data_IF_316123701342
#
_entry.id   IF_316123701342
#
_cell.length_a   1.000
_cell.length_b   1.000
_cell.length_c   1.000
_cell.angle_alpha   90.00
_cell.angle_beta   90.00
_cell.angle_gamma   90.00
#
_symmetry.space_group_name_H-M   'P 1'
#
loop_
_entity.id
_entity.type
_entity.pdbx_description
1 polymer ?
#
# COMPACT_ATOMS: atom_id res chain seq x y z
N UNK A 1 29.19 56.91 73.05
CA UNK A 1 28.40 56.39 72.05
C UNK A 1 28.38 55.07 72.09
N UNK A 2 27.97 54.35 72.31
CA UNK A 2 26.52 54.01 72.95
C UNK A 2 25.40 54.62 72.04
N UNK A 3 24.42 53.69 71.70
CA UNK A 3 23.81 52.18 72.73
C UNK A 3 23.72 51.19 71.56
N UNK A 4 23.67 50.27 71.34
CA UNK A 4 23.15 48.79 72.23
C UNK A 4 21.54 48.36 72.73
N UNK A 5 21.27 47.32 72.77
CA UNK A 5 19.83 46.56 73.37
C UNK A 5 19.27 46.33 71.64
N UNK A 6 18.58 45.27 71.28
CA UNK A 6 18.05 43.96 72.12
C UNK A 6 16.86 43.81 72.64
N UNK A 7 16.06 42.83 71.56
CA UNK A 7 14.81 41.99 72.56
C UNK A 7 14.48 41.25 70.73
N UNK A 8 14.51 40.01 70.97
CA UNK A 8 13.40 38.89 71.65
C UNK A 8 12.52 38.44 70.67
N UNK A 9 12.11 37.03 70.95
CA UNK A 9 11.34 36.35 70.34
C UNK A 9 9.59 37.02 70.32
N UNK A 10 8.84 36.40 68.86
CA UNK A 10 7.82 35.38 69.71
C UNK A 10 7.00 34.77 68.39
N UNK A 11 6.77 33.67 68.43
CA UNK A 11 5.45 33.15 67.80
C UNK A 11 4.51 32.70 68.00
N UNK A 12 3.25 32.72 67.79
CA UNK A 12 1.88 32.38 68.68
C UNK A 12 1.80 31.08 67.27
N UNK A 13 0.25 30.69 67.76
CA UNK A 13 0.18 29.38 67.59
C UNK A 13 -1.43 29.12 67.09
N UNK A 14 -1.72 28.45 66.61
CA UNK A 14 -3.00 27.76 65.94
C UNK A 14 -4.54 28.84 66.18
N UNK A 15 -4.86 27.77 64.75
CA UNK A 15 -7.04 27.65 64.51
C UNK A 15 -7.32 28.08 65.80
N UNK A 16 -8.65 27.38 65.75
CA UNK A 16 -9.85 27.23 64.59
C UNK A 16 -11.30 27.72 64.58
N UNK A 17 -11.42 28.00 63.08
CA UNK A 17 -13.14 27.59 63.01
C UNK A 17 -13.92 26.75 61.91
N UNK A 18 -15.18 26.65 61.88
CA UNK A 18 -15.79 25.54 61.04
C UNK A 18 -17.18 26.34 60.67
N UNK A 19 -18.82 25.31 60.07
CA UNK A 19 -18.36 24.15 59.65
C UNK A 19 -19.11 23.99 58.33
N UNK A 20 -19.15 23.39 57.53
CA UNK A 20 -20.34 22.43 56.44
C UNK A 20 -19.67 20.90 56.45
N UNK A 21 -20.46 20.13 56.81
CA UNK A 21 -21.68 19.39 56.78
C UNK A 21 -22.18 18.95 54.95
N UNK A 22 -22.28 17.83 54.70
CA UNK A 22 -22.53 16.28 55.24
C UNK A 22 -23.00 15.89 54.17
N UNK A 23 -22.81 14.59 54.36
CA UNK A 23 -22.76 13.40 55.56
C UNK A 23 -22.05 12.01 54.50
N UNK A 24 -20.91 11.15 55.43
CA UNK A 24 -21.08 9.57 55.16
C UNK A 24 -22.08 8.88 55.98
N UNK A 25 -23.06 7.80 55.57
CA UNK A 25 -21.43 6.43 56.14
C UNK A 25 -21.44 5.43 54.76
N UNK A 26 -20.50 4.53 54.68
CA UNK A 26 -20.22 3.65 55.41
C UNK A 26 -21.04 2.51 56.39
N UNK A 27 -20.39 1.16 56.74
CA UNK A 27 -19.10 0.58 56.12
C UNK A 27 -19.72 -0.58 54.77
N UNK A 28 -19.41 -1.96 54.39
CA UNK A 28 -18.21 -2.84 55.50
C UNK A 28 -18.20 -3.91 54.25
N UNK A 29 -17.13 -4.82 54.84
CA UNK A 29 -16.81 -5.90 54.21
C UNK A 29 -17.78 -7.24 53.78
N UNK A 30 -17.71 -8.08 53.33
CA UNK A 30 -17.62 -8.87 53.62
C UNK A 30 -17.49 -10.43 52.18
N UNK A 31 -16.77 -11.20 52.52
CA UNK A 31 -16.27 -12.26 51.35
C UNK A 31 -17.26 -13.60 51.44
N UNK A 32 -18.06 -14.40 50.47
CA UNK A 32 -18.42 -15.96 50.31
C UNK A 32 -18.58 -16.22 49.44
N UNK A 33 -18.37 -17.66 48.40
CA UNK A 33 -18.40 -18.24 47.46
C UNK A 33 -20.50 -18.57 47.50
N UNK A 34 -20.91 -18.27 46.40
CA UNK A 34 -21.32 -20.13 45.55
C UNK A 34 -22.85 -19.73 44.64
N UNK A 35 -22.81 -20.73 43.57
CA UNK A 35 -24.38 -21.14 42.79
C UNK A 35 -24.25 -20.38 41.37
N UNK A 36 -24.57 -20.96 40.61
CA UNK A 36 -25.24 -20.53 39.00
C UNK A 36 -27.00 -20.90 39.47
N UNK A 37 -27.08 -20.32 38.58
CA UNK A 37 -28.82 -20.90 37.94
C UNK A 37 -28.29 -20.52 36.84
N UNK A 38 -28.63 -21.80 35.78
CA UNK A 38 -28.50 -22.32 34.49
C UNK A 38 -29.83 -21.52 33.44
N UNK A 39 -29.23 -20.48 32.60
CA UNK A 39 -30.87 -20.08 31.76
C UNK A 39 -30.55 -21.36 30.13
N UNK A 40 -31.65 -21.88 29.80
CA UNK A 40 -32.01 -22.83 29.05
C UNK A 40 -31.08 -22.34 27.52
N UNK A 41 -31.30 -22.98 26.59
CA UNK A 41 -31.13 -23.04 25.44
C UNK A 41 -30.98 -24.20 24.70
N UNK A 42 -32.34 -24.59 24.14
CA UNK A 42 -32.89 -25.82 22.93
C UNK A 42 -33.16 -24.84 21.67
N UNK A 43 -33.01 -25.57 20.53
CA UNK A 43 -32.26 -26.34 19.96
C UNK A 43 -32.73 -26.13 18.25
N UNK A 44 -31.20 -26.85 17.39
CA UNK A 44 -31.02 -26.17 15.98
C UNK A 44 -32.82 -26.77 15.21
N UNK A 45 -32.89 -26.12 14.62
CA UNK A 45 -34.03 -26.03 13.28
C UNK A 45 -33.66 -25.94 11.76
N UNK A 46 -33.48 -27.03 11.54
CA UNK A 46 -32.78 -27.13 9.65
C UNK A 46 -33.93 -26.62 8.98
N UNK A 47 -34.05 -25.79 8.31
CA UNK A 47 -35.27 -25.88 7.45
C UNK A 47 -35.07 -25.63 6.10
N UNK A 48 -35.08 -26.98 5.63
CA UNK A 48 -34.88 -26.98 4.12
C UNK A 48 -35.69 -26.11 3.41
N UNK A 49 -35.44 -25.43 2.31
CA UNK A 49 -36.44 -24.56 1.19
C UNK A 49 -35.93 -25.00 0.45
N UNK A 50 -36.54 -26.16 -0.51
CA UNK A 50 -36.66 -26.84 -1.46
C UNK A 50 -37.48 -25.79 -2.48
N UNK A 51 -37.08 -25.02 -3.10
CA UNK A 51 -37.45 -24.51 -4.35
C UNK A 51 -37.55 -25.34 -5.68
N UNK A 52 -38.63 -26.03 -5.98
CA UNK A 52 -38.78 -26.69 -7.26
C UNK A 52 -38.95 -25.93 -8.55
N UNK A 53 -38.47 -25.69 -9.70
CA UNK A 53 -38.51 -25.37 -10.95
C UNK A 53 -38.25 -25.85 -11.84
N UNK A 54 -39.08 -26.10 -12.95
CA UNK A 54 -38.69 -26.99 -13.98
C UNK A 54 -37.40 -27.51 -14.86
N UNK A 55 -37.08 -28.49 -15.23
CA UNK A 55 -36.43 -28.89 -16.50
C UNK A 55 -37.02 -28.89 -17.10
N UNK A 56 -36.95 -28.65 -18.61
CA UNK A 56 -36.96 -28.77 -19.64
C UNK A 56 -35.79 -29.63 -20.47
N UNK A 57 -36.45 -30.97 -20.54
CA UNK A 57 -35.61 -32.31 -21.24
C UNK A 57 -35.32 -31.82 -23.02
N UNK A 58 -34.40 -31.11 -23.45
CA UNK A 58 -33.98 -30.98 -24.94
C UNK A 58 -32.99 -31.94 -25.04
N UNK A 59 -32.91 -33.27 -25.82
CA UNK A 59 -31.89 -33.78 -26.77
C UNK A 59 -31.19 -33.30 -27.88
N UNK A 60 -30.21 -32.97 -28.13
CA UNK A 60 -29.31 -32.63 -29.44
C UNK A 60 -28.00 -32.00 -28.94
N UNK A 61 -26.96 -32.11 -30.31
CA UNK A 61 -26.45 -32.74 -31.01
C UNK A 61 -24.77 -31.70 -31.32
N UNK A 62 -23.67 -33.20 -31.76
CA UNK A 62 -22.57 -32.47 -31.94
C UNK A 62 -22.93 -31.50 -32.68
N UNK A 63 -21.76 -30.21 -33.67
CA UNK A 63 -21.66 -29.31 -33.57
C UNK A 63 -22.35 -27.92 -33.53
N UNK A 64 -21.88 -26.81 -32.77
CA UNK A 64 -21.19 -25.63 -33.66
C UNK A 64 -19.58 -25.31 -33.56
N UNK A 65 -18.87 -24.65 -34.05
CA UNK A 65 -18.37 -24.10 -34.14
C UNK A 65 -18.19 -22.21 -34.12
N UNK A 66 -18.06 -22.07 -33.05
CA UNK A 66 -18.62 -20.81 -32.81
C UNK A 66 -17.88 -19.35 -33.46
N UNK A 67 -17.57 -18.86 -34.61
CA UNK A 67 -17.10 -17.61 -35.20
C UNK A 67 -16.90 -17.15 -34.35
N UNK A 68 -15.32 -16.68 -33.60
CA UNK A 68 -14.89 -15.42 -33.27
C UNK A 68 -15.01 -14.35 -34.61
N UNK A 69 -16.21 -14.06 -34.40
CA UNK A 69 -15.89 -12.49 -35.43
C UNK A 69 -15.30 -11.96 -34.25
N UNK A 70 -14.28 -10.75 -35.22
CA UNK A 70 -13.23 -9.61 -34.76
C UNK A 70 -13.99 -8.61 -34.27
N UNK A 71 -14.09 -8.41 -32.33
CA UNK A 71 -14.85 -6.78 -32.66
C UNK A 71 -13.93 -5.45 -33.94
N UNK A 72 -14.77 -4.44 -33.40
CA UNK A 72 -14.01 -3.45 -34.30
C UNK A 72 -13.16 -3.14 -33.97
N UNK A 73 -12.15 -2.93 -34.86
CA UNK A 73 -10.72 -2.62 -33.93
C UNK A 73 -10.13 -1.95 -32.95
N UNK A 74 -11.18 -0.61 -33.27
CA UNK A 74 -11.43 0.61 -32.56
C UNK A 74 -11.21 0.09 -31.50
N UNK A 75 -12.44 -0.69 -30.94
CA UNK A 75 -13.31 -1.37 -29.35
C UNK A 75 -11.78 -1.71 -28.88
N UNK A 76 -10.86 -2.76 -29.52
CA UNK A 76 -9.75 -3.85 -28.77
C UNK A 76 -8.65 -2.95 -28.36
N UNK A 77 -8.61 -1.73 -29.61
CA UNK A 77 -7.55 -0.89 -29.30
C UNK A 77 -7.63 -0.32 -28.01
N UNK A 78 -9.50 0.49 -27.82
CA UNK A 78 -9.34 0.83 -26.27
C UNK A 78 -9.52 0.12 -25.14
N UNK A 79 -9.79 -0.90 -25.36
CA UNK A 79 -9.73 -2.04 -24.23
C UNK A 79 -7.84 -2.22 -23.77
N UNK A 80 -7.61 -2.59 -24.66
CA UNK A 80 -6.15 -3.16 -24.89
C UNK A 80 -5.41 -1.89 -24.16
N UNK A 81 -5.45 -0.71 -24.84
CA UNK A 81 -4.66 0.87 -23.82
C UNK A 81 -5.56 0.91 -22.59
N UNK A 82 -6.87 0.73 -22.13
CA UNK A 82 -6.48 0.70 -20.53
C UNK A 82 -6.39 -0.28 -19.88
N UNK A 83 -6.00 -1.27 -20.56
CA UNK A 83 -5.69 -2.31 -19.57
C UNK A 83 -3.98 -2.02 -19.37
N UNK A 84 -3.25 -1.29 -20.22
CA UNK A 84 -2.39 -1.04 -20.28
C UNK A 84 -1.83 0.02 -18.88
N UNK A 85 -2.96 1.11 -19.18
CA UNK A 85 -2.67 2.49 -18.61
C UNK A 85 -3.29 1.84 -16.96
N UNK A 86 -4.36 1.15 -16.67
CA UNK A 86 -4.45 0.42 -15.17
C UNK A 86 -2.72 -0.63 -14.67
N UNK A 87 -2.27 -1.27 -15.63
CA UNK A 87 -1.53 -1.67 -14.77
C UNK A 87 0.37 -1.36 -14.90
N UNK A 88 -0.03 0.40 -15.42
CA UNK A 88 0.75 1.46 -14.84
C UNK A 88 0.67 1.67 -13.89
N UNK A 89 -0.53 2.35 -13.09
CA UNK A 89 -1.08 3.13 -12.11
C UNK A 89 -0.89 1.27 -10.52
N UNK A 90 -1.38 0.42 -11.25
CA UNK A 90 -1.01 -1.18 -10.02
C UNK A 90 0.82 -1.10 -9.65
N UNK A 91 1.17 -1.19 -10.88
CA UNK A 91 2.55 -1.10 -10.32
C UNK A 91 3.39 0.86 -9.90
N UNK A 92 2.51 1.59 -10.21
CA UNK A 92 2.85 3.03 -9.65
C UNK A 92 2.60 2.61 -7.84
N UNK A 93 1.60 2.25 -7.91
CA UNK A 93 0.49 2.12 -6.31
C UNK A 93 1.77 1.20 -5.63
N UNK A 94 2.40 -0.12 -6.31
CA UNK A 94 2.87 -1.04 -5.66
C UNK A 94 4.55 -0.35 -5.09
N UNK A 95 4.74 0.46 -5.62
CA UNK A 95 6.22 1.19 -5.64
C UNK A 95 6.13 2.49 -4.64
N UNK A 96 5.07 3.16 -4.66
CA UNK A 96 4.26 3.97 -3.57
C UNK A 96 4.28 3.68 -2.19
N UNK A 97 3.25 2.54 -2.27
CA UNK A 97 3.05 2.20 -0.86
C UNK A 97 3.98 1.35 -0.30
N UNK A 98 5.17 0.97 -0.74
CA UNK A 98 6.72 0.52 -0.40
C UNK A 98 6.87 1.71 0.04
N UNK A 99 7.21 2.76 -0.66
CA UNK A 99 7.83 4.15 -0.04
C UNK A 99 7.19 4.96 1.04
N UNK A 100 5.82 4.99 1.16
CA UNK A 100 5.04 5.14 2.32
C UNK A 100 5.25 3.86 3.55
N UNK A 101 5.19 2.88 3.67
CA UNK A 101 6.11 1.64 4.53
C UNK A 101 7.53 2.15 5.01
N UNK A 102 8.23 2.55 3.94
CA UNK A 102 9.43 2.64 4.59
C UNK A 102 9.30 4.10 5.46
N UNK A 103 8.46 4.83 4.62
CA UNK A 103 8.57 6.05 5.62
C UNK A 103 7.87 6.06 6.92
N UNK A 104 7.02 4.80 7.25
CA UNK A 104 6.88 4.53 8.74
C UNK A 104 8.08 4.01 9.77
N UNK A 105 8.82 3.49 8.73
CA UNK A 105 9.42 2.45 9.56
C UNK A 105 10.72 3.68 9.94
N UNK A 106 10.92 4.18 8.81
CA UNK A 106 12.17 5.85 9.35
C UNK A 106 11.51 6.50 10.25
N UNK A 107 10.23 6.72 10.31
CA UNK A 107 9.42 7.78 11.76
C UNK A 107 9.79 7.18 12.37
N UNK A 108 9.48 6.00 13.03
CA UNK A 108 10.09 4.57 14.39
C UNK A 108 11.44 4.45 14.31
N UNK A 109 12.06 4.68 13.73
CA UNK A 109 13.80 4.40 14.08
C UNK A 109 14.54 6.19 13.97
N UNK A 110 14.01 7.23 13.81
CA UNK A 110 14.51 8.64 13.89
C UNK A 110 13.89 9.09 14.67
N UNK A 111 12.80 8.97 15.19
CA UNK A 111 12.43 8.70 16.39
C UNK A 111 13.13 8.53 17.61
N UNK A 112 13.28 6.97 17.81
CA UNK A 112 14.44 6.20 18.64
C UNK A 112 15.51 7.01 18.86
N UNK A 113 16.17 7.12 17.66
CA UNK A 113 17.42 8.02 17.36
C UNK A 113 17.65 9.40 18.15
N UNK A 114 16.81 10.44 17.43
CA UNK A 114 17.25 11.72 17.79
C UNK A 114 15.94 12.29 19.27
N UNK A 115 15.35 11.33 19.33
CA UNK A 115 13.65 11.62 20.06
C UNK A 115 13.30 13.35 19.30
N UNK A 116 13.32 13.27 18.41
CA UNK A 116 12.78 14.51 17.65
C UNK A 116 12.59 13.94 16.48
N UNK A 117 10.87 13.93 16.15
CA UNK A 117 10.35 13.53 14.42
C UNK A 117 10.89 14.65 13.68
N UNK A 118 11.34 14.71 12.58
CA UNK A 118 11.69 15.03 11.46
C UNK A 118 10.96 16.15 10.87
N UNK A 119 10.58 16.85 10.67
CA UNK A 119 9.20 17.63 10.28
C UNK A 119 9.52 17.39 8.56
N UNK A 120 10.49 17.09 7.84
CA UNK A 120 10.77 17.04 6.30
C UNK A 120 9.91 15.55 6.17
N UNK A 121 9.68 14.62 7.08
CA UNK A 121 9.66 12.87 7.13
C UNK A 121 8.14 12.92 6.96
N UNK A 122 7.26 14.03 7.74
CA UNK A 122 5.85 14.56 7.94
C UNK A 122 5.63 14.58 6.70
N UNK A 123 6.36 15.73 6.20
CA UNK A 123 5.27 16.22 4.89
C UNK A 123 5.94 15.34 3.51
N UNK A 124 6.92 15.03 3.48
CA UNK A 124 7.28 13.32 2.49
C UNK A 124 6.25 12.48 3.16
N UNK A 125 6.06 12.11 4.08
CA UNK A 125 4.97 10.74 4.76
C UNK A 125 3.17 11.66 3.82
N UNK A 126 3.44 13.07 3.72
CA UNK A 126 2.19 13.51 3.69
C UNK A 126 1.70 13.87 2.05
N UNK A 127 2.51 14.06 1.57
CA UNK A 127 2.99 14.27 0.23
C UNK A 127 3.12 13.02 -0.74
N UNK A 128 3.55 11.23 -0.15
CA UNK A 128 3.44 10.48 -0.69
C UNK A 128 1.92 10.00 -0.19
N UNK A 129 1.26 9.88 1.21
CA UNK A 129 -0.28 9.69 1.28
C UNK A 129 -1.13 10.28 -0.07
N UNK A 130 -1.27 11.74 -0.09
CA UNK A 130 -1.92 12.45 -1.11
C UNK A 130 -2.03 11.94 -2.32
N UNK A 131 -0.57 11.34 -3.14
CA UNK A 131 0.11 10.88 -4.52
C UNK A 131 -0.89 8.98 -4.36
N UNK A 132 -0.55 8.34 -3.70
CA UNK A 132 -1.81 7.02 -3.16
C UNK A 132 -2.62 7.62 -3.71
N UNK A 133 -3.52 8.51 -2.87
CA UNK A 133 -5.07 8.67 -3.17
C UNK A 133 -5.37 9.22 -4.46
N UNK A 134 -4.67 9.51 -4.66
CA UNK A 134 -4.94 10.22 -6.40
C UNK A 134 -4.62 9.08 -7.31
N UNK A 135 -3.83 8.47 -7.10
CA UNK A 135 -3.79 7.29 -7.77
C UNK A 135 -4.33 6.03 -7.60
N UNK A 136 -5.28 5.98 -6.58
CA UNK A 136 -5.91 5.01 -6.15
C UNK A 136 -7.59 5.77 -6.57
N UNK A 137 -7.60 6.52 -6.75
CA UNK A 137 -9.17 7.68 -7.55
C UNK A 137 -8.75 7.22 -9.39
N UNK A 138 -7.62 7.62 -9.91
CA UNK A 138 -7.28 7.32 -11.25
C UNK A 138 -7.75 5.75 -11.50
N UNK A 139 -6.88 4.78 -10.70
CA UNK A 139 -7.17 3.27 -10.95
C UNK A 139 -8.82 2.95 -10.80
N UNK A 140 -9.15 3.26 -9.65
CA UNK A 140 -11.02 2.98 -9.65
C UNK A 140 -11.71 3.83 -10.73
N UNK A 141 -11.64 4.99 -11.26
CA UNK A 141 -11.76 5.44 -12.59
C UNK A 141 -11.85 4.70 -13.70
N UNK A 142 -10.34 4.64 -14.00
CA UNK A 142 -10.43 3.19 -15.43
C UNK A 142 -10.78 1.84 -14.98
N UNK A 143 -10.60 1.59 -13.98
CA UNK A 143 -11.49 -0.17 -13.37
C UNK A 143 -13.00 -0.21 -13.94
N UNK A 144 -13.52 1.04 -13.47
CA UNK A 144 -14.86 1.36 -13.87
C UNK A 144 -15.15 1.66 -15.15
N UNK A 145 -14.38 2.59 -15.92
CA UNK A 145 -14.06 2.32 -17.37
C UNK A 145 -14.46 1.24 -18.60
N UNK A 146 -13.08 0.37 -17.68
CA UNK A 146 -13.30 -0.52 -18.11
C UNK A 146 -14.17 -1.81 -18.54
N UNK A 147 -14.55 -1.74 -17.27
CA UNK A 147 -16.10 -2.56 -16.96
C UNK A 147 -17.24 -1.82 -17.50
N UNK A 148 -17.44 -0.44 -17.97
CA UNK A 148 -18.19 -0.08 -18.79
C UNK A 148 -18.36 -0.38 -20.12
N UNK A 149 -16.98 -0.64 -20.92
CA UNK A 149 -16.31 -0.66 -21.84
C UNK A 149 -16.89 -1.99 -22.08
N UNK A 150 -17.43 -2.89 -21.14
CA UNK A 150 -17.38 -4.53 -21.15
C UNK A 150 -18.59 -4.74 -21.50
N UNK A 151 -19.71 -3.94 -20.67
CA UNK A 151 -20.93 -3.92 -20.80
C UNK A 151 -21.60 -3.14 -22.06
N UNK A 152 -20.99 -1.72 -22.38
CA UNK A 152 -21.34 -1.56 -23.85
C UNK A 152 -20.88 -2.23 -24.90
N UNK A 153 -20.53 -3.02 -25.17
CA UNK A 153 -20.20 -3.81 -25.77
C UNK A 153 -20.96 -4.32 -26.91
N UNK A 154 -21.14 -4.13 -28.24
CA UNK A 154 -22.11 -5.06 -29.13
C UNK A 154 -22.02 -6.45 -29.25
N UNK A 155 -20.50 -7.32 -28.49
CA UNK A 155 -20.42 -8.19 -28.89
C UNK A 155 -20.67 -8.95 -27.46
N UNK A 156 -21.17 -10.30 -27.08
CA UNK A 156 -20.81 -10.73 -25.58
C UNK A 156 -19.44 -10.49 -25.06
N UNK A 157 -18.82 -10.49 -23.65
CA UNK A 157 -17.92 -10.25 -23.01
C UNK A 157 -17.33 -11.64 -23.38
N UNK A 158 -16.22 -12.43 -24.02
CA UNK A 158 -15.50 -13.29 -23.33
C UNK A 158 -14.78 -13.51 -22.48
N UNK A 159 -14.83 -14.80 -21.69
CA UNK A 159 -15.35 -15.17 -19.98
C UNK A 159 -14.03 -14.53 -19.83
N UNK A 160 -12.79 -14.78 -20.32
CA UNK A 160 -11.35 -13.66 -20.27
C UNK A 160 -11.20 -12.70 -20.19
N UNK A 161 -11.95 -12.19 -20.87
CA UNK A 161 -12.51 -10.42 -20.46
C UNK A 161 -13.06 -9.79 -19.19
N UNK A 162 -14.17 -10.92 -18.79
CA UNK A 162 -14.55 -10.66 -17.61
C UNK A 162 -13.82 -11.08 -16.22
N UNK A 163 -13.76 -12.16 -16.17
CA UNK A 163 -12.39 -12.58 -15.55
C UNK A 163 -10.68 -11.44 -15.00
N UNK A 164 -10.75 -10.89 -16.00
CA UNK A 164 -9.68 -9.70 -16.28
C UNK A 164 -10.54 -8.64 -15.57
N UNK A 165 -11.86 -7.91 -16.04
CA UNK A 165 -12.08 -7.52 -15.43
C UNK A 165 -12.32 -6.91 -13.75
N UNK A 166 -12.84 -8.83 -13.04
CA UNK A 166 -12.88 -8.72 -11.90
C UNK A 166 -12.01 -9.11 -11.10
N UNK A 167 -10.48 -9.16 -11.82
CA UNK A 167 -9.18 -9.48 -11.10
C UNK A 167 -9.00 -7.92 -10.77
N UNK A 168 -9.05 -6.62 -11.73
CA UNK A 168 -8.72 -5.47 -11.37
C UNK A 168 -9.45 -4.85 -10.52
N UNK A 169 -10.50 -5.51 -10.22
CA UNK A 169 -11.42 -5.02 -8.68
C UNK A 169 -11.05 -5.62 -7.83
N UNK A 170 -10.63 -6.66 -7.88
CA UNK A 170 -9.96 -7.41 -6.63
C UNK A 170 -8.73 -6.57 -6.36
N UNK A 171 -8.12 -6.45 -7.27
CA UNK A 171 -6.30 -6.08 -7.45
C UNK A 171 -6.47 -3.91 -6.17
N UNK A 172 -8.07 -3.79 -6.82
CA UNK A 172 -8.01 -2.17 -6.09
C UNK A 172 -8.58 -2.38 -5.21
N UNK A 173 -9.14 -3.63 -4.06
CA UNK A 173 -9.66 -3.50 -3.09
C UNK A 173 -8.56 -4.03 -2.58
N UNK A 174 -7.42 -4.67 -2.81
CA UNK A 174 -6.41 -5.16 -2.17
C UNK A 174 -5.01 -3.97 -1.62
N UNK A 175 -4.79 -2.95 -2.87
CA UNK A 175 -4.31 -1.44 -2.52
C UNK A 175 -5.28 -0.85 -1.44
N UNK A 176 -5.93 -0.48 -2.12
CA UNK A 176 -7.46 -0.28 -1.04
C UNK A 176 -6.84 -0.52 0.78
N UNK A 177 -6.89 -1.86 0.91
CA UNK A 177 -7.00 -2.10 2.56
C UNK A 177 -5.26 -1.78 2.57
N UNK A 178 -4.25 -1.94 1.85
CA UNK A 178 -3.30 -2.09 2.54
C UNK A 178 -2.89 -0.66 2.44
N UNK A 179 -3.15 -0.33 1.40
CA UNK A 179 -2.83 1.86 2.01
C UNK A 179 -3.48 2.20 3.24
N UNK A 180 -4.54 2.04 3.90
CA UNK A 180 -5.69 2.21 4.90
C UNK A 180 -4.26 1.24 6.00
N UNK A 181 -4.37 0.00 5.85
CA UNK A 181 -3.40 -0.55 7.36
C UNK A 181 -1.98 0.21 7.21
N UNK A 182 -1.05 0.92 6.19
CA UNK A 182 -0.10 1.01 5.95
C UNK A 182 -0.72 2.67 6.80
N UNK A 183 -1.31 3.53 6.12
CA UNK A 183 -1.90 4.75 6.90
C UNK A 183 -2.08 4.72 8.01
N UNK A 184 -3.26 3.80 9.01
CA UNK A 184 -3.50 3.66 10.58
C UNK A 184 -1.24 3.05 10.79
N UNK A 185 -0.56 2.58 10.73
CA UNK A 185 0.51 2.13 10.78
C UNK A 185 1.19 3.43 11.21
N UNK A 186 0.82 4.43 10.00
CA UNK A 186 2.13 5.76 10.15
C UNK A 186 1.77 6.86 11.03
N UNK A 187 0.04 6.78 11.34
CA UNK A 187 -0.29 7.54 12.28
C UNK A 187 0.02 7.35 13.35
N UNK A 188 -0.12 5.56 14.02
CA UNK A 188 0.01 5.10 15.63
C UNK A 188 1.69 5.49 15.57
N UNK A 189 2.53 5.88 14.53
CA UNK A 189 3.75 6.17 14.75
C UNK A 189 4.21 7.49 14.89
N UNK A 190 3.59 8.44 14.37
CA UNK A 190 3.31 9.59 14.78
C UNK A 190 2.73 9.67 15.88
N UNK A 191 1.79 9.34 16.46
CA UNK A 191 1.02 9.85 17.80
C UNK A 191 2.24 9.14 18.82
N UNK A 192 2.46 7.97 18.39
CA UNK A 192 3.38 7.62 19.81
C UNK A 192 4.51 8.64 19.88
N UNK A 193 5.66 9.02 18.79
CA UNK A 193 6.75 9.79 18.26
C UNK A 193 6.21 11.20 19.50
N UNK A 194 5.03 11.92 19.05
CA UNK A 194 4.37 12.85 19.41
C UNK A 194 4.43 13.13 21.06
N UNK A 195 3.78 11.89 21.51
CA UNK A 195 3.06 11.60 22.91
C UNK A 195 5.09 11.48 23.54
N UNK A 196 5.54 10.62 22.90
CA UNK A 196 7.19 10.74 23.54
C UNK A 196 7.83 12.16 23.40
N UNK A 197 7.65 12.58 22.46
CA UNK A 197 8.25 13.72 22.39
C UNK A 197 7.69 15.10 23.46
N UNK A 198 6.28 14.93 23.63
CA UNK A 198 6.70 16.12 25.42
C UNK A 198 7.06 15.51 26.23
N UNK A 199 6.98 14.18 26.70
CA UNK A 199 7.74 13.35 28.15
C UNK A 199 9.08 13.90 27.92
N UNK A 200 9.63 13.63 26.89
CA UNK A 200 11.05 14.09 26.40
C UNK A 200 11.36 15.40 26.43
N UNK A 201 10.64 16.21 26.40
CA UNK A 201 10.83 17.72 26.67
C UNK A 201 10.62 18.12 27.90
N UNK A 202 9.61 17.34 28.48
CA UNK A 202 9.41 17.61 30.17
C UNK A 202 10.60 17.10 30.86
N UNK A 203 11.12 16.05 31.11
CA UNK A 203 12.19 15.44 31.65
C UNK A 203 13.63 16.39 30.69
N UNK A 204 13.69 17.01 29.76
CA UNK A 204 14.95 17.63 29.80
C UNK A 204 14.59 19.33 30.26
N UNK A 205 13.57 19.64 30.30
CA UNK A 205 13.17 21.17 30.90
C UNK A 205 13.20 20.48 32.39
N UNK A 206 13.20 19.64 33.11
CA UNK A 206 13.02 19.38 34.28
C UNK A 206 14.76 19.09 35.07
N UNK A 207 15.00 18.25 33.91
CA UNK A 207 16.49 17.86 33.99
C UNK A 207 17.98 19.09 33.82
N UNK A 208 17.26 20.27 33.45
CA UNK A 208 17.81 21.51 33.20
C UNK A 208 17.90 22.15 33.82
N UNK A 209 16.85 22.25 35.36
CA UNK A 209 16.64 22.65 35.91
C UNK A 209 16.95 22.42 37.32
N UNK A 210 17.58 21.30 37.25
CA UNK A 210 18.31 20.62 38.32
C UNK A 210 19.79 20.46 37.53
N UNK A 211 20.47 21.03 38.30
CA UNK A 211 22.13 21.14 38.30
C UNK A 211 22.44 19.92 38.12
N UNK A 212 22.84 19.37 36.65
CA UNK A 212 22.78 17.60 36.55
C UNK A 212 24.57 17.72 37.17
N UNK A 213 24.54 16.51 37.52
CA UNK A 213 25.84 15.86 38.26
C UNK A 213 26.99 15.38 37.38
N UNK A 214 28.08 15.38 37.37
CA UNK A 214 28.93 15.26 36.36
C UNK A 214 28.55 13.25 36.02
N UNK A 215 28.28 12.74 37.12
CA UNK A 215 28.05 11.24 37.55
C UNK A 215 26.17 11.48 36.60
N UNK A 216 25.35 11.95 36.75
CA UNK A 216 23.90 12.43 35.59
C UNK A 216 24.28 12.28 34.05
N UNK A 217 25.40 12.99 33.92
CA UNK A 217 26.21 13.22 32.57
C UNK A 217 26.75 11.79 31.83
N UNK A 218 27.80 10.95 33.03
CA UNK A 218 28.29 9.99 32.57
C UNK A 218 27.12 8.82 32.23
N UNK A 219 25.78 8.59 33.03
CA UNK A 219 25.07 7.80 33.22
C UNK A 219 23.95 8.19 31.81
N UNK A 220 24.07 9.07 31.67
CA UNK A 220 23.42 9.72 29.93
C UNK A 220 23.77 9.20 28.74
N UNK A 221 25.44 9.38 28.91
CA UNK A 221 26.52 8.93 27.46
C UNK A 221 26.02 7.37 27.63
N UNK A 222 26.29 6.95 28.92
CA UNK A 222 25.76 5.63 28.94
C UNK A 222 24.67 5.33 27.94
N UNK A 223 23.16 6.25 28.15
CA UNK A 223 22.07 5.18 27.73
C UNK A 223 22.04 5.78 26.05
N UNK A 224 22.75 6.86 25.69
CA UNK A 224 22.90 7.35 24.55
C UNK A 224 23.82 6.17 23.18
N UNK A 225 24.73 5.45 24.31
CA UNK A 225 25.63 4.59 23.75
C UNK A 225 24.59 3.12 23.19
N UNK A 226 23.90 3.02 24.41
CA UNK A 226 22.41 1.56 24.64
C UNK A 226 21.69 2.29 23.64
N UNK A 227 21.08 3.48 23.11
CA UNK A 227 20.34 3.19 22.34
C UNK A 227 21.04 3.89 21.03
N UNK A 228 22.19 4.31 20.81
CA UNK A 228 22.72 4.16 19.79
C UNK A 228 22.92 2.44 19.03
N UNK A 229 23.71 1.42 19.98
CA UNK A 229 23.63 0.19 19.91
C UNK A 229 22.35 -0.22 19.24
N UNK A 230 21.26 -0.43 19.97
CA UNK A 230 19.90 -0.83 19.80
C UNK A 230 19.29 -0.68 17.84
N UNK A 231 20.01 1.05 17.32
CA UNK A 231 19.84 1.39 16.51
C UNK A 231 20.28 0.71 15.26
N UNK A 232 22.13 0.55 15.45
CA UNK A 232 22.56 -0.36 14.52
C UNK A 232 21.88 -1.60 14.80
N UNK A 233 21.65 -2.11 15.32
CA UNK A 233 20.96 -3.52 15.46
C UNK A 233 19.47 -3.12 14.83
N UNK A 234 18.61 -2.50 14.77
CA UNK A 234 17.45 -2.36 14.23
C UNK A 234 17.87 -1.78 12.75
N UNK A 235 18.98 -1.36 12.57
CA UNK A 235 19.18 -1.06 10.70
C UNK A 235 19.66 -2.01 10.31
N UNK A 236 20.50 -2.96 11.28
CA UNK A 236 20.86 -4.12 10.63
C UNK A 236 19.90 -5.32 10.44
N UNK A 237 18.93 -5.30 11.10
CA UNK A 237 17.53 -6.03 10.64
C UNK A 237 17.11 -5.91 9.50
N UNK A 238 16.56 -4.28 9.72
CA UNK A 238 16.22 -3.45 8.37
C UNK A 238 17.18 -4.03 7.07
N UNK A 239 18.04 -4.00 7.11
CA UNK A 239 18.96 -4.38 5.96
C UNK A 239 19.06 -5.64 5.61
N UNK A 240 19.16 -6.43 6.09
CA UNK A 240 18.45 -8.04 6.40
C UNK A 240 17.20 -8.86 5.67
N UNK A 241 16.23 -7.67 6.22
CA UNK A 241 14.97 -7.70 5.64
C UNK A 241 14.47 -7.53 4.19
N UNK A 242 15.18 -5.98 3.77
CA UNK A 242 15.39 -5.57 2.38
C UNK A 242 16.34 -6.43 1.70
N UNK A 243 17.43 -6.88 2.10
CA UNK A 243 18.28 -8.46 0.90
C UNK A 243 17.38 -8.90 0.90
N UNK A 244 16.54 -9.42 1.76
CA UNK A 244 15.52 -10.76 1.60
C UNK A 244 14.34 -10.68 0.52
N UNK A 245 13.83 -8.74 0.59
CA UNK A 245 13.12 -8.49 -0.20
C UNK A 245 13.35 -8.23 -1.43
N UNK A 246 14.52 -7.71 -1.66
CA UNK A 246 15.23 -7.69 -3.05
C UNK A 246 15.57 -8.93 -3.16
N UNK A 247 16.02 -9.89 -2.45
CA UNK A 247 16.30 -11.73 -3.03
C UNK A 247 14.77 -12.41 -3.70
N UNK A 248 13.69 -11.85 -3.04
CA UNK A 248 12.48 -12.32 -3.53
C UNK A 248 11.85 -11.74 -4.57
N UNK A 249 11.78 -10.25 -4.57
CA UNK A 249 11.72 -9.61 -5.70
C UNK A 249 12.29 -10.10 -6.97
N UNK A 250 13.79 -10.18 -7.15
CA UNK A 250 14.43 -11.47 -8.03
C UNK A 250 14.28 -12.41 -8.51
N UNK A 251 13.68 -13.23 -7.66
CA UNK A 251 13.02 -14.53 -8.13
C UNK A 251 11.59 -14.14 -8.13
N UNK A 252 10.75 -13.19 -7.98
CA UNK A 252 9.70 -13.09 -8.97
C UNK A 252 9.90 -12.69 -10.19
N UNK A 253 10.74 -11.73 -10.46
CA UNK A 253 11.17 -11.26 -11.68
C UNK A 253 11.53 -12.20 -12.45
N UNK A 254 12.91 -13.59 -12.18
CA UNK A 254 13.26 -14.43 -13.35
C UNK A 254 11.82 -14.91 -13.55
N UNK A 255 11.07 -14.93 -12.93
CA UNK A 255 9.74 -15.73 -13.11
C UNK A 255 8.72 -15.43 -14.01
N UNK A 256 8.59 -13.82 -13.69
CA UNK A 256 7.92 -13.18 -14.97
C UNK A 256 8.53 -13.39 -16.11
N UNK A 257 10.39 -13.30 -16.51
CA UNK A 257 10.62 -13.26 -17.33
C UNK A 257 11.05 -15.10 -18.06
N UNK A 258 11.01 -15.77 -17.07
CA UNK A 258 11.04 -17.18 -17.49
C UNK A 258 9.38 -17.37 -18.08
N UNK A 259 8.44 -16.42 -17.83
CA UNK A 259 7.02 -16.19 -18.44
C UNK A 259 7.25 -16.12 -19.63
N UNK A 260 7.61 -14.68 -20.20
CA UNK A 260 7.79 -14.11 -21.42
C UNK A 260 8.51 -15.14 -22.18
N UNK A 261 10.06 -15.72 -22.18
CA UNK A 261 10.02 -16.78 -22.61
C UNK A 261 9.29 -17.75 -22.71
N UNK A 262 8.73 -18.54 -21.55
CA UNK A 262 7.71 -19.23 -22.35
C UNK A 262 6.29 -18.97 -23.17
N UNK A 263 5.64 -17.70 -23.12
CA UNK A 263 4.63 -17.42 -24.27
C UNK A 263 5.47 -17.35 -25.45
N UNK A 264 6.84 -17.13 -25.42
CA UNK A 264 7.73 -16.96 -27.13
C UNK A 264 7.83 -18.83 -27.13
N UNK A 265 8.16 -19.66 -26.38
CA UNK A 265 7.85 -20.56 -26.57
C UNK A 265 6.89 -21.62 -26.90
N UNK A 266 5.74 -20.79 -26.40
CA UNK A 266 4.35 -21.91 -26.29
C UNK A 266 3.35 -21.31 -27.59
N UNK A 267 3.96 -20.26 -28.51
CA UNK A 267 2.95 -19.76 -29.99
C UNK A 267 4.18 -20.28 -30.77
N UNK A 268 4.17 -21.25 -31.22
CA UNK A 268 4.72 -22.13 -32.29
C UNK A 268 4.25 -21.67 -33.69
N UNK A 269 4.83 -20.63 -34.14
CA UNK A 269 4.47 -19.80 -35.89
C UNK A 269 4.69 -18.09 -35.59
N UNK A 270 4.95 -17.66 -34.53
CA UNK A 270 5.57 -16.08 -35.01
C UNK A 270 6.43 -15.68 -35.43
N UNK A 271 7.20 -16.75 -35.49
CA UNK A 271 8.53 -16.52 -36.44
C UNK A 271 8.18 -17.19 -37.95
N UNK A 272 7.26 -17.87 -37.97
CA UNK A 272 6.46 -17.81 -39.68
C UNK A 272 6.06 -16.96 -39.88
N UNK A 273 5.16 -16.12 -39.11
CA UNK A 273 3.96 -14.80 -39.18
C UNK A 273 5.07 -14.13 -39.81
N UNK A 274 5.84 -13.50 -39.06
CA UNK A 274 6.96 -12.15 -38.88
C UNK A 274 7.85 -12.48 -40.21
N UNK A 275 8.31 -13.57 -40.53
CA UNK A 275 9.04 -13.92 -41.86
C UNK A 275 7.91 -13.64 -43.35
N UNK A 276 6.72 -14.25 -43.14
CA UNK A 276 5.83 -13.87 -44.07
C UNK A 276 5.40 -12.28 -44.23
N UNK A 277 5.26 -11.48 -42.90
CA UNK A 277 5.08 -10.04 -43.48
C UNK A 277 6.49 -9.68 -44.03
N UNK A 278 7.41 -9.88 -44.04
CA UNK A 278 8.85 -9.30 -43.94
C UNK A 278 8.94 -10.03 -45.79
N UNK A 279 8.72 -10.84 -45.85
CA UNK A 279 8.63 -11.48 -47.74
C UNK A 279 7.68 -11.09 -48.02
N UNK A 280 6.53 -9.97 -48.08
CA UNK A 280 5.82 -9.36 -48.46
C UNK A 280 6.33 -8.35 -48.89
N UNK A 281 6.45 -6.97 -47.94
CA UNK A 281 7.11 -6.07 -47.95
C UNK A 281 8.83 -5.92 -48.53
N UNK A 282 9.41 -6.80 -48.55
CA UNK A 282 10.22 -6.73 -49.52
C UNK A 282 10.29 -7.01 -51.49
N UNK A 283 9.18 -7.76 -51.44
CA UNK A 283 8.94 -8.12 -52.76
C UNK A 283 8.38 -6.51 -53.41
N UNK A 284 7.33 -6.08 -52.18
CA UNK A 284 6.77 -4.39 -52.56
C UNK A 284 7.89 -3.49 -52.85
N UNK A 285 8.83 -3.64 -52.20
CA UNK A 285 10.25 -2.75 -52.53
C UNK A 285 10.68 -3.46 -53.31
N UNK A 286 11.35 -4.42 -53.72
CA UNK A 286 12.14 -4.44 -54.94
C UNK A 286 11.34 -4.34 -56.09
N UNK A 287 9.62 -4.40 -56.19
CA UNK A 287 8.67 -3.68 -58.02
C UNK A 287 9.45 -2.74 -57.98
N UNK A 288 9.14 -1.28 -56.58
CA UNK A 288 8.82 -0.06 -56.79
C UNK A 288 10.65 0.24 -56.87
N UNK A 289 11.60 -0.60 -56.49
CA UNK A 289 13.51 -0.20 -56.72
C UNK A 289 12.98 -0.27 -58.20
N UNK A 290 12.94 -1.64 -58.78
CA UNK A 290 12.51 -1.77 -60.30
C UNK A 290 12.66 -0.73 -61.42
N UNK A 291 10.97 -0.49 -61.25
CA UNK A 291 10.61 0.51 -61.64
C UNK A 291 11.29 1.81 -61.66
N UNK A 292 11.48 2.55 -60.38
CA UNK A 292 12.27 3.56 -60.24
C UNK A 292 13.79 3.46 -60.83
N UNK A 293 14.44 2.27 -60.84
CA UNK A 293 15.26 2.09 -61.58
C UNK A 293 15.18 2.00 -63.31
N UNK A 294 14.42 1.53 -63.62
CA UNK A 294 14.14 1.25 -65.40
C UNK A 294 13.73 2.82 -66.06
N UNK A 295 13.18 3.60 -65.08
CA UNK A 295 12.48 4.70 -65.44
C UNK A 295 14.14 5.69 -65.47
N UNK A 296 14.78 5.88 -64.96
CA UNK A 296 15.96 6.85 -64.16
C UNK A 296 16.84 6.48 -65.28
N UNK A 297 16.96 4.51 -66.00
CA UNK A 297 17.99 4.48 -66.88
C UNK A 297 17.68 5.10 -67.91
N UNK A 298 16.46 4.44 -68.58
CA UNK A 298 15.93 4.76 -70.04
C UNK A 298 15.83 6.50 -70.18
N UNK A 299 15.58 7.13 -69.32
CA UNK A 299 15.37 8.84 -69.31
C UNK A 299 16.88 9.42 -69.52
N UNK A 300 18.03 8.46 -68.76
CA UNK A 300 19.49 8.89 -69.09
C UNK A 300 20.31 8.72 -70.32
N UNK A 301 19.46 7.31 -70.95
CA UNK A 301 19.45 7.02 -72.50
C UNK A 301 19.02 7.79 -73.64
N UNK A 302 17.37 8.18 -73.04
CA UNK A 302 16.89 9.18 -73.97
C UNK A 302 17.60 10.79 -74.08
N UNK A 303 18.45 10.87 -72.76
CA UNK A 303 19.36 12.10 -72.74
C UNK A 303 20.29 12.58 -73.45
N UNK A 304 21.23 11.21 -73.55
CA UNK A 304 22.65 10.92 -74.11
C UNK A 304 22.55 10.47 -75.54
N UNK A 305 21.06 10.61 -76.23
CA UNK A 305 21.14 9.77 -77.61
C UNK A 305 20.31 10.55 -78.31
#
# INVERSE_FOLDING_TARGET
MMWTTGRDDLMPKHNPSSPAAGQQPATTTDSHHHHLPSTLTPPSSASHIRNRYLEPNLSSSSSDANPVLPMSSHGEVSWETLRRQIRSLENTLESEITTYAKLCTSVSTAYSSNGKLSERTITESREVEERIEDNLKQLSLQVDQIYRLLQTSSVAPTGSMTHACNRHKEVLQEYERDFKRTRISLRECEQRASLLSSVRSEISSFKSSQIASEQDRHLNDRSSINSSHRLADDVLGQAYETRYQFSNQRRTLFNSNSRMGSVIATVPGVNSLISMINSRRRRDTLILATVAGGCTFMLLLLTFR
#
